data_IF_532257737249
#
_entry.id   IF_532257737249
#
_cell.length_a   1.000
_cell.length_b   1.000
_cell.length_c   1.000
_cell.angle_alpha   90.00
_cell.angle_beta   90.00
_cell.angle_gamma   90.00
#
_symmetry.space_group_name_H-M   'P 1'
#
loop_
_entity.id
_entity.type
_entity.pdbx_description
1 polymer ?
#
# COMPACT_ATOMS: atom_id res chain seq x y z
N UNK A 1 9.39 -4.85 6.26
CA UNK A 1 8.69 -3.41 6.90
C UNK A 1 7.79 -3.89 8.06
N UNK A 2 8.01 -2.64 9.17
CA UNK A 2 7.20 -2.96 9.92
C UNK A 2 5.90 -1.91 10.42
N UNK A 3 5.01 -1.88 11.20
CA UNK A 3 3.95 -0.67 11.02
C UNK A 3 5.30 0.54 11.24
N UNK A 4 6.23 1.21 11.73
CA UNK A 4 6.51 2.03 12.06
C UNK A 4 7.37 2.17 11.41
N UNK A 5 7.64 1.33 10.14
CA UNK A 5 8.25 1.77 8.40
C UNK A 5 7.49 2.36 7.90
N UNK A 6 6.07 2.32 8.32
CA UNK A 6 4.54 2.73 7.40
C UNK A 6 4.19 3.88 8.05
N UNK A 7 4.07 4.54 9.34
CA UNK A 7 4.08 5.21 10.16
C UNK A 7 4.58 6.83 9.53
N UNK A 8 6.51 6.32 9.95
CA UNK A 8 7.36 7.38 9.53
C UNK A 8 7.44 7.79 7.79
N UNK A 9 6.54 6.74 7.28
CA UNK A 9 6.41 7.34 5.54
C UNK A 9 4.86 8.18 5.49
N UNK A 10 4.58 7.98 6.22
CA UNK A 10 3.26 8.77 6.86
C UNK A 10 3.66 10.14 7.70
N UNK A 11 4.38 9.96 7.66
CA UNK A 11 4.62 11.34 9.13
C UNK A 11 3.19 11.45 10.29
N UNK A 12 3.27 9.97 10.69
CA UNK A 12 2.42 9.30 11.91
C UNK A 12 3.17 9.57 12.96
N UNK A 13 2.83 10.58 13.95
CA UNK A 13 3.43 9.97 15.50
C UNK A 13 2.78 9.61 16.67
N UNK A 14 3.09 9.14 17.34
CA UNK A 14 2.02 8.47 18.36
C UNK A 14 1.50 6.95 18.64
N UNK A 15 0.32 6.46 18.71
CA UNK A 15 0.29 5.31 18.05
C UNK A 15 -1.73 5.19 18.25
N UNK A 16 -2.16 6.36 18.08
CA UNK A 16 -3.50 6.46 18.44
C UNK A 16 -3.97 5.71 16.80
N UNK A 17 -3.44 5.82 15.92
CA UNK A 17 -3.61 5.65 14.57
C UNK A 17 -3.21 4.61 14.02
N UNK A 18 -2.31 3.65 14.75
CA UNK A 18 -1.82 2.00 14.64
C UNK A 18 -2.33 1.06 14.23
N UNK A 19 -4.07 0.73 14.86
CA UNK A 19 -5.23 0.22 14.57
C UNK A 19 -5.35 0.59 12.93
N UNK A 20 -5.45 1.80 12.63
CA UNK A 20 -6.03 1.69 11.36
C UNK A 20 -5.05 1.58 10.38
N UNK A 21 -3.49 1.86 11.02
CA UNK A 21 -2.74 1.81 9.40
C UNK A 21 -2.27 0.69 9.44
N UNK A 22 -2.20 -0.09 10.62
CA UNK A 22 -1.90 -1.79 10.10
C UNK A 22 -3.06 -2.78 9.63
N UNK A 23 -4.65 -1.79 9.63
CA UNK A 23 -5.67 -2.74 8.90
C UNK A 23 -5.44 -1.91 6.92
N UNK A 24 -4.82 -0.43 6.90
CA UNK A 24 -4.85 -0.73 5.67
C UNK A 24 -2.83 -1.20 5.24
N UNK A 25 -2.37 -1.44 6.08
CA UNK A 25 -1.56 -2.29 5.39
C UNK A 25 -1.64 -3.76 4.86
N UNK A 26 -2.37 -4.31 6.18
CA UNK A 26 -2.95 -5.94 5.90
C UNK A 26 -3.56 -5.77 4.43
N UNK A 27 -4.93 -5.02 4.57
CA UNK A 27 -5.58 -4.50 3.33
C UNK A 27 -4.63 -4.11 1.70
N UNK A 28 -3.88 -3.38 1.70
CA UNK A 28 -2.87 -3.45 0.63
C UNK A 28 -2.16 -4.70 0.55
N UNK A 29 -1.84 -5.21 1.69
CA UNK A 29 -0.91 -6.77 1.03
C UNK A 29 -1.81 -7.69 -0.12
N UNK A 30 -3.06 -7.85 1.12
CA UNK A 30 -4.43 -8.57 0.04
C UNK A 30 -4.56 -7.95 -1.42
N UNK A 31 -4.58 -6.40 -1.72
CA UNK A 31 -4.66 -6.19 -2.65
C UNK A 31 -3.62 -6.24 -3.83
N UNK A 32 -2.75 -6.00 -3.81
CA UNK A 32 -1.36 -6.63 -4.22
C UNK A 32 -1.42 -8.15 -4.79
N UNK A 33 -1.72 -8.77 -3.80
CA UNK A 33 -1.84 -9.59 -4.27
C UNK A 33 -2.71 -10.60 -5.26
N UNK A 34 -4.28 -9.75 -4.93
CA UNK A 34 -5.15 -10.23 -5.71
C UNK A 34 -5.16 -9.92 -7.11
N UNK A 35 -4.51 -8.48 -7.04
CA UNK A 35 -4.65 -7.24 -8.60
C UNK A 35 -3.37 -7.64 -9.48
N UNK A 36 -1.92 -8.60 -8.49
CA UNK A 36 -1.18 -9.72 -9.85
C UNK A 36 -0.77 -10.68 -9.71
N UNK A 37 -1.49 -11.70 -8.65
CA UNK A 37 -1.54 -12.61 -8.64
C UNK A 37 0.01 -13.09 -7.62
N UNK A 38 0.71 -12.04 -7.37
CA UNK A 38 2.12 -12.05 -6.59
C UNK A 38 1.98 -11.93 -5.25
N UNK A 39 2.34 -12.83 -4.52
CA UNK A 39 2.15 -12.50 -2.42
C UNK A 39 3.16 -11.79 -2.47
N UNK A 40 3.02 -10.47 -1.59
CA UNK A 40 3.70 -9.79 -1.10
C UNK A 40 4.55 -10.02 -0.52
N UNK A 41 6.13 -9.85 -0.13
CA UNK A 41 7.30 -9.65 0.25
C UNK A 41 7.76 -8.54 1.19
N UNK A 42 8.32 -8.30 2.75
CA UNK A 42 9.04 -7.62 2.94
C UNK A 42 10.36 -7.39 2.52
N UNK A 43 11.05 -8.30 1.69
CA UNK A 43 12.50 -8.71 1.44
C UNK A 43 12.47 -7.73 -0.45
N UNK A 44 11.46 -7.91 -1.34
CA UNK A 44 11.29 -6.34 -2.59
C UNK A 44 10.95 -5.58 -2.21
N UNK A 45 12.00 -4.68 -2.37
CA UNK A 45 11.82 -2.57 -2.38
C UNK A 45 10.35 -2.04 -2.84
N UNK A 46 10.07 -3.10 -4.20
CA UNK A 46 8.99 -2.45 -5.21
C UNK A 46 7.79 -3.36 -4.24
N UNK A 47 7.53 -4.29 -4.00
CA UNK A 47 6.67 -4.43 -3.45
C UNK A 47 6.69 -3.66 -2.11
N UNK A 48 7.56 -3.06 -1.08
CA UNK A 48 7.62 -2.38 0.03
C UNK A 48 6.97 -0.96 -0.33
N UNK A 49 7.75 -0.16 -1.61
CA UNK A 49 7.45 0.64 -2.15
C UNK A 49 5.85 0.98 -2.66
N UNK A 50 5.35 0.30 -3.50
CA UNK A 50 4.02 -0.45 -4.00
C UNK A 50 2.90 -0.46 -2.94
N UNK A 51 3.25 -1.11 -1.86
CA UNK A 51 2.24 -0.93 0.02
C UNK A 51 2.41 0.46 0.41
N UNK A 52 3.47 1.28 0.42
CA UNK A 52 3.43 2.81 1.55
C UNK A 52 2.69 3.47 0.46
N UNK A 53 2.98 3.21 -1.06
CA UNK A 53 2.26 4.29 -1.80
C UNK A 53 0.25 4.06 -1.85
N UNK A 54 -0.07 3.08 -1.62
CA UNK A 54 -1.40 2.38 -1.60
C UNK A 54 -1.88 2.75 -0.06
N UNK A 55 -0.71 2.80 1.25
CA UNK A 55 -1.43 2.96 2.60
C UNK A 55 -1.84 4.58 2.66
N UNK A 56 -0.83 5.05 1.95
CA UNK A 56 -0.54 6.52 1.68
C UNK A 56 -1.77 7.06 0.98
N UNK A 57 -1.79 6.67 0.16
CA UNK A 57 -3.40 7.02 -0.86
C UNK A 57 -4.58 6.65 -0.01
N UNK A 58 -4.52 5.32 0.75
CA UNK A 58 -6.03 5.46 1.57
C UNK A 58 -6.25 6.32 2.80
N UNK A 59 -4.87 6.42 3.42
CA UNK A 59 -4.75 6.91 4.77
C UNK A 59 -5.48 8.61 4.41
N UNK A 60 -4.80 9.21 3.56
CA UNK A 60 -5.31 10.72 3.34
C UNK A 60 -6.74 10.48 2.72
N UNK A 61 -7.21 9.45 2.16
CA UNK A 61 -8.35 9.44 1.52
C UNK A 61 -9.53 8.86 2.31
N UNK A 62 -9.37 8.89 3.16
CA UNK A 62 -10.08 8.19 4.36
C UNK A 62 -11.76 8.58 4.70
N UNK A 63 -12.33 9.60 3.72
CA UNK A 63 -13.93 10.31 3.94
C UNK A 63 -14.11 9.89 2.74
N UNK A 64 -15.44 9.82 2.86
CA UNK A 64 -16.96 9.48 2.32
C UNK A 64 -17.47 10.55 1.01
N UNK A 65 -17.13 11.45 1.16
CA UNK A 65 -17.53 12.55 0.68
C UNK A 65 -16.73 13.09 -0.85
N UNK A 66 -16.92 12.55 -1.74
CA UNK A 66 -16.97 13.58 -3.37
C UNK A 66 -15.37 12.82 -3.81
N UNK A 67 -14.84 11.62 -3.37
CA UNK A 67 -13.42 11.31 -4.35
C UNK A 67 -13.66 9.45 -4.73
N UNK A 68 -14.22 9.93 -6.04
CA UNK A 68 -13.18 8.53 -7.03
C UNK A 68 -12.15 8.58 -6.68
N UNK A 69 -11.30 8.84 -5.79
CA UNK A 69 -9.51 8.62 -5.83
C UNK A 69 -9.36 7.54 -6.90
N UNK A 70 -8.99 7.77 -7.79
CA UNK A 70 -8.46 6.54 -8.35
C UNK A 70 -7.15 6.59 -8.00
N UNK A 71 -6.84 4.85 -7.99
CA UNK A 71 -5.60 5.02 -7.48
C UNK A 71 -4.35 5.65 -8.58
N UNK A 72 -3.46 6.43 -8.03
CA UNK A 72 -2.61 7.33 -8.79
C UNK A 72 -1.68 6.45 -10.10
N UNK A 73 -1.50 7.08 -11.17
CA UNK A 73 -1.28 6.23 -12.26
C UNK A 73 0.55 5.59 -12.28
N UNK A 74 0.97 5.97 -10.88
CA UNK A 74 2.16 5.35 -10.59
C UNK A 74 1.72 4.19 -9.65
N UNK A 75 0.78 3.86 -8.96
CA UNK A 75 0.48 2.47 -8.13
C UNK A 75 0.39 1.66 -9.29
N UNK A 76 -0.58 2.13 -10.52
CA UNK A 76 -1.26 1.54 -11.36
C UNK A 76 -0.02 0.48 -12.00
N UNK A 77 1.23 1.62 -12.13
CA UNK A 77 1.90 1.36 -13.26
C UNK A 77 3.00 0.44 -12.67
N UNK A 78 3.46 0.75 -10.76
CA UNK A 78 4.11 -0.04 -10.02
C UNK A 78 3.43 -1.31 -9.85
N UNK A 79 1.75 -1.90 -9.99
CA UNK A 79 1.12 -3.30 -9.75
C UNK A 79 1.55 -3.88 -11.16
N UNK A 80 1.61 -3.41 -12.31
CA UNK A 80 2.21 -3.68 -13.52
C UNK A 80 3.44 -4.05 -13.51
N UNK A 81 4.29 -4.11 -12.74
CA UNK A 81 5.53 -3.95 -12.88
C UNK A 81 5.76 -5.48 -12.25
N UNK A 82 5.16 -5.41 -10.66
CA UNK A 82 4.73 -6.64 -9.88
C UNK A 82 4.70 -7.83 -10.78
N UNK A 83 3.26 -7.58 -11.52
CA UNK A 83 2.67 -8.61 -12.48
C UNK A 83 3.57 -9.47 -13.22
N UNK A 84 4.18 -8.83 -13.60
CA UNK A 84 5.25 -8.67 -14.54
C UNK A 84 6.03 -10.37 -14.69
N UNK A 85 6.60 -10.07 -12.81
CA UNK A 85 7.53 -11.08 -12.20
C UNK A 85 7.19 -12.46 -12.08
N UNK A 86 5.77 -12.87 -12.16
CA UNK A 86 4.84 -14.00 -11.80
C UNK A 86 5.30 -14.89 -13.80
N UNK A 87 5.87 -13.54 -14.38
CA UNK A 87 5.92 -14.74 -15.91
C UNK A 87 7.39 -14.87 -16.41
N UNK A 88 8.23 -14.77 -15.13
CA UNK A 88 10.03 -15.05 -14.92
C UNK A 88 10.10 -16.18 -14.48
#
# INVERSE_FOLDING_TARGET
>A
MTLNDVKLYLRVDGYDEDDVIQSLIDAAKEFIKTGTGVTFTDTDARHVLTLKMIVAHWYDNRGLVGSTAELPFTVTAQLLQIEAERST
#
